data_IF_500308971114
#
_entry.id   IF_500308971114
#
_cell.length_a   1.000
_cell.length_b   1.000
_cell.length_c   1.000
_cell.angle_alpha   90.00
_cell.angle_beta   90.00
_cell.angle_gamma   90.00
#
_symmetry.space_group_name_H-M   'P 1'
#
loop_
_entity.id
_entity.type
_entity.pdbx_description
1 polymer ?
#
# COMPACT_ATOMS: atom_id res chain seq x y z
N UNK A 1 -58.75 9.49 70.92
CA UNK A 1 -59.00 9.20 69.21
C UNK A 1 -58.76 9.46 67.94
N UNK A 2 -58.22 9.27 67.00
CA UNK A 2 -57.48 8.76 66.67
C UNK A 2 -56.50 9.45 65.40
N UNK A 3 -55.29 8.90 65.00
CA UNK A 3 -54.52 9.36 64.03
C UNK A 3 -55.14 9.80 62.76
N UNK A 4 -54.22 10.96 62.19
CA UNK A 4 -53.31 10.03 61.57
C UNK A 4 -51.96 10.98 61.06
N UNK A 5 -50.59 10.84 61.36
CA UNK A 5 -49.49 11.44 60.93
C UNK A 5 -48.86 11.42 59.31
N UNK A 6 -49.06 12.71 59.29
CA UNK A 6 -48.68 13.00 57.19
C UNK A 6 -47.55 12.56 56.86
N UNK A 7 -46.72 11.28 56.43
CA UNK A 7 -45.49 11.28 55.91
C UNK A 7 -44.65 12.21 55.04
N UNK A 8 -44.19 12.76 55.01
CA UNK A 8 -43.59 13.90 54.10
C UNK A 8 -43.04 12.87 53.47
N UNK A 9 -43.45 12.63 52.47
CA UNK A 9 -42.14 11.94 50.87
C UNK A 9 -41.21 12.60 50.34
N UNK A 10 -40.19 13.43 50.46
CA UNK A 10 -39.20 14.05 49.69
C UNK A 10 -38.85 13.61 48.58
N UNK A 11 -39.26 14.50 47.98
CA UNK A 11 -39.09 14.82 46.16
C UNK A 11 -37.78 13.98 45.87
N UNK A 12 -36.97 13.39 44.98
CA UNK A 12 -35.53 13.15 44.58
C UNK A 12 -35.59 15.02 43.89
N UNK A 13 -34.62 15.61 44.72
CA UNK A 13 -33.77 17.08 43.79
C UNK A 13 -32.91 16.67 42.40
N UNK A 14 -33.39 17.69 41.71
CA UNK A 14 -33.09 17.35 40.17
C UNK A 14 -31.65 16.82 40.34
N UNK A 15 -31.04 15.90 39.84
CA UNK A 15 -29.74 15.40 38.76
C UNK A 15 -29.14 16.45 38.19
N UNK A 16 -28.56 17.42 39.01
CA UNK A 16 -27.14 18.07 38.10
C UNK A 16 -26.80 17.45 36.75
N UNK A 17 -26.29 17.90 35.75
CA UNK A 17 -25.70 17.28 35.08
C UNK A 17 -24.42 17.87 34.45
N UNK A 18 -23.28 17.17 35.21
CA UNK A 18 -21.84 17.45 35.26
C UNK A 18 -21.37 18.02 33.61
N UNK A 19 -20.95 18.95 33.59
CA UNK A 19 -20.59 19.33 31.65
C UNK A 19 -18.50 19.32 32.06
N UNK A 20 -18.76 18.87 31.06
CA UNK A 20 -16.88 19.33 31.09
C UNK A 20 -16.17 20.69 30.46
N UNK A 21 -15.87 21.13 31.51
CA UNK A 21 -14.95 22.60 31.08
C UNK A 21 -14.32 22.72 29.60
N UNK A 22 -14.30 23.98 29.15
CA UNK A 22 -14.15 24.31 27.57
C UNK A 22 -12.37 24.50 27.77
N UNK A 23 -11.91 24.29 28.96
CA UNK A 23 -10.15 23.88 28.92
C UNK A 23 -9.78 22.79 28.93
N UNK A 24 -10.61 21.53 29.90
CA UNK A 24 -10.32 20.39 29.10
C UNK A 24 -10.72 20.08 28.33
N UNK A 25 -12.08 20.23 27.43
CA UNK A 25 -11.78 20.43 26.29
C UNK A 25 -10.75 20.46 25.41
N UNK A 26 -9.87 21.53 25.57
CA UNK A 26 -9.09 22.58 25.01
C UNK A 26 -7.41 21.58 24.89
N UNK A 27 -6.89 21.20 26.31
CA UNK A 27 -6.48 20.11 26.73
C UNK A 27 -6.14 19.14 25.93
N UNK A 28 -7.74 18.32 26.28
CA UNK A 28 -7.84 17.37 25.43
C UNK A 28 -7.40 17.09 23.45
N UNK A 29 -8.30 18.34 23.26
CA UNK A 29 -7.51 18.40 21.67
C UNK A 29 -6.42 18.42 21.29
N UNK A 30 -5.43 19.29 22.19
CA UNK A 30 -4.37 19.69 22.19
C UNK A 30 -3.71 18.49 22.16
N UNK A 31 -3.91 16.94 23.24
CA UNK A 31 -3.03 15.72 22.94
C UNK A 31 -3.41 14.78 21.98
N UNK A 32 -4.74 14.73 21.28
CA UNK A 32 -5.49 14.37 19.99
C UNK A 32 -4.18 15.00 19.29
N UNK A 33 -4.19 16.40 18.78
CA UNK A 33 -3.29 17.13 17.66
C UNK A 33 -1.85 16.64 17.64
N UNK A 34 -1.24 16.23 18.82
CA UNK A 34 0.34 15.92 18.71
C UNK A 34 0.22 14.24 18.42
N UNK A 35 -0.94 13.88 18.61
CA UNK A 35 -1.19 11.96 18.68
C UNK A 35 -1.21 11.68 16.83
N UNK A 36 -1.50 13.11 16.91
CA UNK A 36 -2.69 12.39 15.33
C UNK A 36 -1.42 12.66 14.27
N UNK A 37 -0.40 13.91 14.30
CA UNK A 37 0.51 14.31 13.84
C UNK A 37 1.35 13.17 13.58
N UNK A 38 1.93 12.24 14.28
CA UNK A 38 2.46 10.77 14.29
C UNK A 38 1.87 9.65 13.92
N UNK A 39 0.56 9.86 14.21
CA UNK A 39 -0.13 8.33 13.70
C UNK A 39 -0.82 8.01 12.68
N UNK A 40 -1.07 9.71 12.22
CA UNK A 40 -1.64 9.45 10.53
C UNK A 40 -0.71 9.10 9.27
N UNK A 41 0.23 9.76 9.63
CA UNK A 41 1.59 9.36 8.91
C UNK A 41 2.48 8.12 8.71
N UNK A 42 2.59 7.54 10.43
CA UNK A 42 2.71 6.19 10.22
C UNK A 42 1.71 5.16 9.84
N UNK A 43 0.62 5.37 9.98
CA UNK A 43 -0.36 4.33 9.32
C UNK A 43 -0.73 4.51 8.23
N UNK A 44 -0.58 5.97 7.15
CA UNK A 44 -0.41 6.14 5.65
C UNK A 44 0.94 5.05 5.16
N UNK A 45 1.96 5.07 5.70
CA UNK A 45 2.80 4.08 5.62
C UNK A 45 2.77 2.88 5.70
N UNK A 46 2.07 2.23 6.20
CA UNK A 46 1.70 0.86 6.96
C UNK A 46 0.87 0.31 6.19
N UNK A 47 0.11 1.17 5.37
CA UNK A 47 -1.09 0.63 4.54
C UNK A 47 -0.56 0.67 3.29
N UNK A 48 0.61 1.63 2.83
CA UNK A 48 1.05 1.59 1.69
C UNK A 48 2.15 0.40 1.79
N UNK A 49 2.88 0.12 2.63
CA UNK A 49 3.65 -1.49 2.66
C UNK A 49 3.12 -2.34 2.64
N UNK A 50 1.35 -2.67 2.89
CA UNK A 50 0.52 -3.37 2.65
C UNK A 50 0.18 -3.82 1.66
N UNK A 51 0.01 -2.80 0.92
CA UNK A 51 0.06 -2.77 -0.50
C UNK A 51 0.91 -2.95 -1.77
N UNK A 52 2.00 -2.48 -1.25
CA UNK A 52 3.12 -2.83 -1.86
C UNK A 52 3.58 -4.25 -2.45
N UNK A 53 3.31 -5.42 -0.79
CA UNK A 53 3.01 -6.88 -1.69
C UNK A 53 2.32 -7.69 -2.63
N UNK A 54 1.41 -6.21 -3.29
CA UNK A 54 0.29 -7.03 -4.17
C UNK A 54 1.15 -6.58 -5.80
N UNK A 55 2.05 -5.56 -5.95
CA UNK A 55 2.83 -5.19 -6.82
C UNK A 55 4.07 -6.24 -7.00
N UNK A 56 4.48 -6.70 -5.76
CA UNK A 56 5.97 -7.57 -5.31
C UNK A 56 4.80 -8.72 -5.59
N UNK A 57 3.76 -9.17 -5.36
CA UNK A 57 3.11 -10.75 -5.86
C UNK A 57 3.07 -10.88 -7.45
N UNK A 58 2.53 -10.14 -8.15
CA UNK A 58 2.57 -9.22 -9.85
C UNK A 58 3.93 -9.67 -10.20
N UNK A 59 4.67 -8.95 -9.72
CA UNK A 59 6.26 -9.54 -10.36
C UNK A 59 6.33 -10.60 -10.44
N UNK A 60 6.50 -10.78 -9.21
CA UNK A 60 6.94 -12.62 -9.03
C UNK A 60 6.29 -13.69 -10.13
N UNK A 61 5.23 -13.56 -10.07
CA UNK A 61 4.22 -14.02 -10.91
C UNK A 61 4.39 -14.38 -12.39
N UNK A 62 4.35 -12.96 -12.82
CA UNK A 62 5.24 -12.62 -13.91
C UNK A 62 6.57 -13.44 -14.20
N UNK A 63 7.57 -12.92 -13.41
CA UNK A 63 8.71 -13.84 -13.54
C UNK A 63 8.81 -15.45 -13.67
N UNK A 64 7.73 -15.81 -12.45
CA UNK A 64 7.46 -17.60 -13.00
C UNK A 64 6.84 -18.09 -14.11
N UNK A 65 6.40 -17.33 -14.77
CA UNK A 65 5.64 -17.43 -16.39
C UNK A 65 6.58 -17.01 -17.42
N UNK A 66 7.46 -16.02 -16.98
CA UNK A 66 8.81 -15.78 -18.09
C UNK A 66 9.37 -17.23 -18.15
N UNK A 67 9.51 -17.51 -16.79
CA UNK A 67 10.55 -18.99 -16.55
C UNK A 67 10.08 -20.09 -17.55
N UNK A 68 8.89 -20.46 -17.37
CA UNK A 68 8.35 -21.24 -17.80
C UNK A 68 7.62 -20.73 -19.78
N UNK A 69 7.99 -19.97 -20.05
CA UNK A 69 7.98 -19.69 -21.26
C UNK A 69 9.28 -19.83 -21.93
N UNK A 70 10.20 -19.40 -21.30
CA UNK A 70 11.66 -19.51 -21.65
C UNK A 70 12.22 -21.30 -21.56
N UNK A 71 11.52 -22.14 -21.27
CA UNK A 71 11.55 -23.77 -21.00
C UNK A 71 11.27 -24.00 -22.54
N UNK A 72 9.80 -23.28 -22.50
CA UNK A 72 8.87 -24.22 -24.04
C UNK A 72 9.70 -23.52 -25.19
N UNK A 73 10.15 -21.87 -24.87
CA UNK A 73 10.68 -21.18 -26.40
C UNK A 73 12.00 -21.01 -26.76
N UNK A 74 12.81 -20.95 -25.89
CA UNK A 74 13.93 -20.84 -25.34
C UNK A 74 14.31 -19.11 -25.85
N UNK A 75 13.43 -18.28 -25.32
CA UNK A 75 13.68 -16.79 -24.98
C UNK A 75 12.54 -16.71 -24.25
N UNK A 76 12.84 -15.44 -23.48
CA UNK A 76 11.95 -14.21 -23.21
C UNK A 76 10.50 -13.69 -23.99
N UNK A 77 9.53 -13.10 -23.63
CA UNK A 77 8.87 -12.65 -24.02
C UNK A 77 8.71 -10.81 -23.72
N UNK A 78 8.00 -10.39 -24.54
CA UNK A 78 7.77 -8.19 -23.85
C UNK A 78 6.35 -8.36 -24.13
N UNK A 79 5.80 -9.21 -24.67
CA UNK A 79 4.08 -9.84 -24.78
C UNK A 79 3.63 -10.52 -23.35
N UNK A 80 2.89 -9.93 -22.24
CA UNK A 80 2.03 -10.58 -21.57
C UNK A 80 1.06 -11.64 -22.23
N UNK A 81 0.92 -11.32 -23.62
CA UNK A 81 -0.19 -12.29 -23.80
C UNK A 81 0.33 -13.69 -24.05
N UNK A 82 1.14 -14.36 -24.40
CA UNK A 82 2.08 -14.88 -24.44
C UNK A 82 2.51 -16.00 -23.06
N UNK A 83 1.99 -15.28 -22.15
CA UNK A 83 2.37 -15.65 -20.85
C UNK A 83 0.50 -15.75 -20.20
N UNK A 84 -0.08 -15.77 -21.30
CA UNK A 84 -1.73 -16.17 -20.69
C UNK A 84 -2.33 -14.85 -20.34
N UNK A 85 -1.89 -13.74 -20.28
CA UNK A 85 -2.76 -12.07 -19.99
C UNK A 85 -3.94 -11.97 -20.92
N UNK A 86 -4.66 -11.63 -20.70
CA UNK A 86 -5.85 -10.58 -21.98
C UNK A 86 -4.87 -9.48 -22.69
N UNK A 87 -3.88 -8.60 -22.15
CA UNK A 87 -3.23 -7.42 -22.75
C UNK A 87 -1.72 -7.61 -22.87
N UNK A 88 -1.02 -7.10 -23.95
CA UNK A 88 0.21 -7.86 -23.93
C UNK A 88 1.27 -6.23 -23.23
N UNK A 89 0.79 -5.21 -23.47
CA UNK A 89 1.83 -4.59 -22.74
C UNK A 89 2.03 -4.31 -21.17
N UNK A 90 0.39 -4.05 -20.86
CA UNK A 90 0.61 -4.66 -19.06
C UNK A 90 -0.42 -5.40 -18.15
N UNK A 91 -0.55 -5.62 -16.73
CA UNK A 91 -1.43 -6.55 -16.50
C UNK A 91 -1.83 -5.85 -15.23
N UNK A 92 -2.88 -5.63 -14.50
CA UNK A 92 -3.15 -5.04 -13.22
C UNK A 92 -2.76 -5.52 -11.94
N UNK A 93 -2.20 -5.75 -11.28
CA UNK A 93 -2.22 -6.17 -10.03
C UNK A 93 -3.40 -6.70 -9.51
N UNK A 94 -2.98 -8.20 -8.59
CA UNK A 94 -4.74 -8.78 -8.23
C UNK A 94 -5.55 -7.58 -7.30
N UNK A 95 -4.90 -6.49 -6.76
CA UNK A 95 -5.62 -5.19 -5.99
C UNK A 95 -6.14 -4.40 -6.97
N UNK A 96 -5.49 -4.02 -7.77
CA UNK A 96 -5.33 -2.69 -8.92
C UNK A 96 -4.34 -1.79 -8.30
N UNK A 97 -3.30 -1.88 -7.02
CA UNK A 97 -2.90 -0.77 -6.92
C UNK A 97 -1.46 -0.83 -7.98
N UNK A 98 -0.98 -1.37 -8.46
CA UNK A 98 0.16 -1.36 -9.51
C UNK A 98 -0.57 -2.11 -10.66
N UNK A 99 0.69 -1.16 -11.56
CA UNK A 99 0.51 -2.28 -13.23
C UNK A 99 1.70 -2.52 -13.67
N UNK A 100 1.92 -3.92 -14.22
CA UNK A 100 3.24 -4.48 -14.27
C UNK A 100 3.32 -4.65 -15.83
N UNK A 101 4.49 -4.22 -16.49
CA UNK A 101 4.77 -4.53 -17.49
C UNK A 101 6.52 -5.47 -17.92
N UNK A 102 6.69 -5.64 -18.98
CA UNK A 102 7.89 -6.50 -19.39
C UNK A 102 8.16 -4.81 -19.96
N UNK A 103 9.70 -4.38 -19.86
CA UNK A 103 10.51 -3.43 -19.95
C UNK A 103 10.86 -3.69 -21.24
N UNK A 104 10.97 -2.86 -22.66
CA UNK A 104 11.34 -3.33 -23.98
C UNK A 104 12.58 -3.49 -23.96
N UNK A 105 13.34 -4.93 -25.24
CA UNK A 105 14.92 -5.18 -24.80
C UNK A 105 15.63 -4.45 -25.34
N UNK A 106 16.82 -4.35 -24.83
CA UNK A 106 17.98 -3.21 -24.93
C UNK A 106 19.24 -4.27 -25.29
N UNK A 107 20.29 -3.51 -25.87
CA UNK A 107 21.56 -3.97 -25.97
C UNK A 107 22.12 -4.26 -24.46
N UNK A 108 21.89 -3.40 -23.57
CA UNK A 108 22.33 -4.42 -22.13
C UNK A 108 21.72 -5.79 -21.57
N UNK A 109 19.95 -6.00 -22.14
CA UNK A 109 19.44 -6.93 -21.79
C UNK A 109 18.45 -7.50 -23.06
N UNK A 110 18.98 -7.90 -23.85
CA UNK A 110 18.46 -8.77 -25.19
C UNK A 110 16.96 -9.85 -24.30
N UNK A 111 16.09 -9.84 -24.72
CA UNK A 111 15.12 -10.54 -24.51
C UNK A 111 15.30 -11.90 -24.79
N UNK A 112 16.21 -12.56 -25.53
CA UNK A 112 16.55 -13.70 -25.86
C UNK A 112 17.34 -14.47 -24.12
N UNK A 113 17.93 -13.67 -23.73
CA UNK A 113 18.34 -14.15 -22.27
C UNK A 113 18.48 -13.11 -21.19
N UNK A 114 17.47 -12.10 -21.24
CA UNK A 114 17.40 -11.34 -20.09
C UNK A 114 16.03 -10.61 -19.74
N UNK A 115 15.10 -10.07 -19.02
CA UNK A 115 14.10 -9.27 -19.21
C UNK A 115 14.44 -8.56 -17.88
N UNK A 116 13.43 -7.35 -17.71
CA UNK A 116 13.17 -6.74 -16.75
C UNK A 116 11.91 -6.52 -16.41
N UNK A 117 10.96 -6.62 -15.41
CA UNK A 117 9.91 -6.77 -14.97
C UNK A 117 9.91 -5.08 -14.30
N UNK A 118 8.46 -4.00 -14.98
CA UNK A 118 8.60 -2.91 -13.67
C UNK A 118 7.25 -2.86 -13.75
N UNK A 119 6.56 -2.38 -12.52
CA UNK A 119 5.58 -2.09 -12.00
C UNK A 119 5.70 -0.98 -11.51
N UNK A 120 4.48 -0.03 -11.93
CA UNK A 120 4.31 1.33 -11.40
C UNK A 120 2.82 1.44 -10.55
N UNK A 121 2.87 2.55 -9.90
CA UNK A 121 2.04 2.39 -8.84
C UNK A 121 0.72 3.19 -9.68
N UNK A 122 -0.60 3.20 -9.09
CA UNK A 122 -1.54 3.79 -9.61
C UNK A 122 -2.81 3.33 -8.43
N UNK A 123 -3.65 4.28 -8.87
CA UNK A 123 -4.81 4.47 -7.95
C UNK A 123 -4.47 4.99 -6.57
N UNK A 124 -5.29 4.69 -5.01
CA UNK A 124 -4.23 4.83 -3.91
C UNK A 124 -2.97 4.70 -3.53
N UNK A 125 -1.96 4.83 -4.64
CA UNK A 125 -0.57 4.00 -4.17
C UNK A 125 0.27 4.76 -5.32
N UNK A 126 -0.24 5.92 -5.74
CA UNK A 126 1.11 6.92 -6.72
C UNK A 126 1.83 7.41 -6.25
N UNK A 127 1.86 7.43 -4.90
CA UNK A 127 3.20 7.94 -4.05
C UNK A 127 3.89 6.95 -3.45
N UNK A 128 4.28 5.84 -3.97
CA UNK A 128 4.81 4.73 -3.59
C UNK A 128 6.30 4.17 -4.21
N UNK A 129 5.95 4.57 -5.58
CA UNK A 129 7.74 4.85 -6.34
C UNK A 129 6.94 3.21 -7.02
N UNK A 130 8.50 3.03 -8.29
CA UNK A 130 8.12 1.98 -9.09
C UNK A 130 9.06 0.79 -8.27
N UNK A 131 8.71 -0.04 -8.92
CA UNK A 131 9.72 -1.29 -8.28
C UNK A 131 9.69 -2.02 -9.84
N UNK A 132 11.13 -2.88 -9.41
CA UNK A 132 11.67 -3.50 -11.02
C UNK A 132 12.44 -4.79 -9.90
N UNK A 133 12.25 -6.09 -11.04
CA UNK A 133 12.86 -7.25 -10.67
C UNK A 133 13.47 -7.47 -12.22
N UNK A 134 14.38 -8.07 -11.98
CA UNK A 134 15.34 -8.97 -12.94
C UNK A 134 15.03 -10.10 -12.99
N UNK A 135 15.55 -10.65 -14.73
CA UNK A 135 15.71 -12.14 -14.80
C UNK A 135 17.00 -12.70 -13.86
N UNK A 136 17.93 -11.93 -13.23
CA UNK A 136 18.72 -12.24 -12.56
C UNK A 136 18.27 -12.37 -10.81
N UNK A 137 17.05 -11.91 -10.45
CA UNK A 137 16.69 -11.96 -9.26
C UNK A 137 16.75 -10.67 -8.62
N UNK A 138 17.67 -9.57 -9.31
CA UNK A 138 17.77 -8.49 -8.91
C UNK A 138 16.45 -7.45 -8.52
N UNK A 139 16.14 -7.07 -6.87
CA UNK A 139 14.73 -6.09 -6.97
C UNK A 139 15.44 -4.91 -6.87
N UNK A 140 15.15 -4.02 -7.46
CA UNK A 140 15.05 -2.51 -7.40
C UNK A 140 13.48 -1.84 -6.91
N UNK A 141 13.72 -1.18 -6.09
CA UNK A 141 12.50 0.44 -5.79
C UNK A 141 12.96 1.80 -5.65
N UNK A 142 12.14 2.46 -6.22
CA UNK A 142 12.51 3.84 -6.38
C UNK A 142 11.67 4.82 -5.34
N UNK A 143 12.60 4.83 -4.26
CA UNK A 143 12.15 5.43 -2.81
C UNK A 143 11.63 6.97 -2.71
N UNK A 144 13.05 7.65 -3.93
CA UNK A 144 13.29 8.94 -3.78
C UNK A 144 12.27 9.35 -4.95
N UNK A 145 11.49 8.61 -5.82
CA UNK A 145 10.73 8.87 -6.97
C UNK A 145 11.32 10.00 -7.93
N UNK A 146 12.44 9.37 -7.97
CA UNK A 146 12.93 10.22 -9.57
C UNK A 146 12.71 9.37 -10.74
N UNK A 147 12.15 8.66 -10.59
CA UNK A 147 12.15 7.87 -11.90
C UNK A 147 12.93 7.24 -12.39
N UNK A 148 14.45 7.35 -11.54
CA UNK A 148 15.40 5.87 -11.74
C UNK A 148 15.35 4.74 -10.30
N UNK A 149 15.74 3.64 -10.88
CA UNK A 149 15.82 2.54 -9.75
C UNK A 149 16.81 2.01 -9.77
N UNK A 150 17.89 2.82 -10.25
CA UNK A 150 19.45 2.41 -10.17
C UNK A 150 20.18 2.82 -9.01
N UNK A 151 19.41 3.86 -8.13
CA UNK A 151 20.19 4.63 -7.27
C UNK A 151 20.85 3.85 -6.22
N UNK A 152 21.99 4.05 -5.37
CA UNK A 152 22.18 3.62 -4.19
C UNK A 152 21.26 3.61 -2.73
N UNK A 153 20.83 2.35 -2.68
CA UNK A 153 20.14 2.15 -1.79
C UNK A 153 19.00 1.99 -1.91
N UNK A 154 18.77 1.63 -3.63
CA UNK A 154 17.25 1.44 -4.14
C UNK A 154 17.46 0.25 -4.24
N UNK A 155 18.31 -1.07 -4.46
CA UNK A 155 18.66 -2.34 -4.45
C UNK A 155 17.46 -3.08 -3.44
N UNK A 156 16.53 -2.81 -3.12
CA UNK A 156 15.57 -3.90 -1.99
C UNK A 156 14.21 -3.09 -2.35
N UNK A 157 13.35 -4.10 -2.03
CA UNK A 157 11.85 -3.55 -2.23
C UNK A 157 11.04 -2.80 -1.04
#
# INVERSE_FOLDING_TARGET
MNRSSRKQTGSPGPSRICGFSLIELLITMTIIGILASIAIPAYQDSVRKSKRSDGEAALLKIEALQGRYFYDNGSYTVDLTDLGYAAANNVDSPEDYYKSSVLAATAACPIASCFVLRTLPQAGQVDDGIMELTSSGLKRRDKNKDGDTSDAGEDSW
#
